data_IF_556896387145
#
_entry.id   IF_556896387145
#
_cell.length_a   1.000
_cell.length_b   1.000
_cell.length_c   1.000
_cell.angle_alpha   90.00
_cell.angle_beta   90.00
_cell.angle_gamma   90.00
#
_symmetry.space_group_name_H-M   'P 1'
#
loop_
_entity.id
_entity.type
_entity.pdbx_description
1 polymer ?
#
# COMPACT_ATOMS: atom_id res chain seq x y z
N UNK A 1 -1.17 6.99 13.86
CA UNK A 1 0.33 6.99 14.63
C UNK A 1 -0.15 8.26 15.56
N UNK A 2 -1.16 9.00 15.47
CA UNK A 2 -1.17 10.17 16.39
C UNK A 2 -1.31 10.41 17.68
N UNK A 3 -2.29 9.06 18.05
CA UNK A 3 -2.30 8.26 20.02
C UNK A 3 -1.05 7.74 20.09
N UNK A 4 -0.22 7.64 19.23
CA UNK A 4 0.54 6.21 19.37
C UNK A 4 1.75 6.46 20.68
N UNK A 5 1.46 7.81 21.24
CA UNK A 5 2.53 8.19 22.57
C UNK A 5 1.88 8.12 23.65
N UNK A 6 0.40 8.15 23.69
CA UNK A 6 -0.46 8.29 24.72
C UNK A 6 -0.53 6.87 25.97
N UNK A 7 -0.48 7.24 27.24
CA UNK A 7 -0.55 6.06 28.28
C UNK A 7 -1.10 4.89 28.10
N UNK A 8 -2.67 5.29 27.39
CA UNK A 8 -3.70 4.03 27.21
C UNK A 8 -3.08 3.04 26.14
N UNK A 9 -2.30 3.69 24.97
CA UNK A 9 -1.74 3.29 23.80
C UNK A 9 -0.51 2.47 24.42
N UNK A 10 0.61 2.93 25.28
CA UNK A 10 1.74 2.37 26.07
C UNK A 10 1.39 1.16 26.99
N UNK A 11 0.31 1.37 27.55
CA UNK A 11 -0.06 0.03 28.55
C UNK A 11 -0.36 -0.81 27.65
N UNK A 12 -0.99 -0.85 26.46
CA UNK A 12 -1.48 -2.14 25.83
C UNK A 12 -0.52 -2.52 24.78
N UNK A 13 0.20 -1.76 24.26
CA UNK A 13 1.37 -2.10 23.56
C UNK A 13 2.53 -3.13 24.25
N UNK A 14 2.88 -2.06 26.00
CA UNK A 14 3.55 -3.63 27.16
C UNK A 14 2.82 -4.34 26.76
N UNK A 15 1.65 -4.51 27.09
CA UNK A 15 0.74 -5.90 27.94
C UNK A 15 0.86 -6.69 26.72
N UNK A 16 1.10 -6.60 25.13
CA UNK A 16 0.34 -7.46 23.93
C UNK A 16 1.87 -7.19 23.33
N UNK A 17 2.63 -6.67 23.46
CA UNK A 17 3.90 -6.65 22.23
C UNK A 17 4.68 -7.73 21.30
N UNK A 18 4.40 -8.76 22.20
CA UNK A 18 4.92 -10.07 21.34
C UNK A 18 4.05 -10.61 20.65
N UNK A 19 2.38 -10.16 20.81
CA UNK A 19 1.85 -10.40 19.50
C UNK A 19 1.20 -9.53 18.66
N UNK A 20 2.01 -8.24 18.30
CA UNK A 20 2.00 -7.21 17.81
C UNK A 20 2.88 -7.15 16.83
N UNK A 21 2.26 -6.32 15.75
CA UNK A 21 2.82 -5.50 14.68
C UNK A 21 2.07 -4.25 14.31
N UNK A 22 2.83 -3.89 14.67
CA UNK A 22 2.37 -1.66 14.38
C UNK A 22 2.89 -1.38 13.26
N UNK A 23 1.94 -0.91 12.06
CA UNK A 23 2.75 0.13 11.42
C UNK A 23 2.19 1.37 11.40
N UNK A 24 2.96 2.59 11.74
CA UNK A 24 2.30 3.87 11.35
C UNK A 24 2.06 4.16 10.11
N UNK A 25 1.38 5.23 9.60
CA UNK A 25 0.96 5.46 8.17
C UNK A 25 1.40 7.08 8.26
N UNK A 26 2.17 7.48 7.22
CA UNK A 26 3.08 8.74 7.43
C UNK A 26 3.49 8.61 5.85
N UNK A 27 2.73 9.64 5.28
CA UNK A 27 2.57 9.66 3.74
C UNK A 27 4.35 10.37 3.07
N UNK A 28 5.06 10.61 3.52
CA UNK A 28 5.94 11.19 2.97
C UNK A 28 6.30 12.83 3.93
N UNK A 29 7.05 13.96 3.39
CA UNK A 29 7.11 15.20 4.28
C UNK A 29 5.77 15.83 4.40
N UNK A 30 5.84 16.24 5.20
CA UNK A 30 4.43 17.24 5.77
C UNK A 30 3.60 17.65 4.96
N UNK A 31 4.51 18.80 3.59
CA UNK A 31 3.61 19.01 2.44
C UNK A 31 2.67 18.14 1.99
N UNK A 32 3.28 16.71 1.26
CA UNK A 32 2.68 15.48 1.29
C UNK A 32 1.68 14.81 1.74
N UNK A 33 2.18 14.81 3.06
CA UNK A 33 1.19 14.08 4.28
C UNK A 33 -0.21 15.20 4.03
N UNK A 34 -0.21 16.10 4.64
CA UNK A 34 -1.10 17.04 4.92
C UNK A 34 -2.46 17.33 3.97
N UNK A 35 -1.56 17.31 2.43
CA UNK A 35 -3.11 16.92 1.67
C UNK A 35 -3.89 16.05 1.76
N UNK A 36 -3.46 15.02 2.45
CA UNK A 36 -5.02 14.02 2.29
C UNK A 36 -4.94 13.42 3.74
N UNK A 37 -4.05 13.86 4.69
CA UNK A 37 -4.23 13.40 6.08
C UNK A 37 -4.80 14.93 7.42
N UNK A 38 -5.82 15.11 7.16
CA UNK A 38 -6.07 16.42 7.94
C UNK A 38 -7.32 15.85 8.89
N UNK A 39 -7.09 16.98 10.08
CA UNK A 39 -8.21 16.45 11.25
C UNK A 39 -9.48 16.89 10.61
N UNK A 40 -10.46 16.10 11.15
CA UNK A 40 -12.04 16.54 10.59
C UNK A 40 -12.38 17.19 11.56
N UNK A 41 -12.84 18.54 11.57
CA UNK A 41 -13.51 19.32 12.84
C UNK A 41 -15.22 18.62 13.11
N UNK A 42 -15.63 19.21 14.17
CA UNK A 42 -17.24 19.01 14.42
C UNK A 42 -18.13 19.41 12.91
N UNK A 43 -17.83 20.25 11.85
CA UNK A 43 -18.20 21.24 10.94
C UNK A 43 -17.97 20.30 9.44
N UNK A 44 -16.90 19.42 9.58
CA UNK A 44 -16.92 18.91 8.31
C UNK A 44 -17.51 17.38 8.71
N UNK A 45 -17.71 16.73 9.58
CA UNK A 45 -18.78 15.89 9.99
C UNK A 45 -19.96 16.32 9.89
N UNK A 46 -20.51 17.43 9.89
CA UNK A 46 -21.88 18.09 9.53
C UNK A 46 -22.15 18.43 7.94
N UNK A 47 -20.81 18.01 6.95
CA UNK A 47 -20.69 17.78 5.39
C UNK A 47 -20.48 19.46 5.73
N UNK A 48 -19.62 20.61 6.18
CA UNK A 48 -19.56 21.44 5.82
C UNK A 48 -17.78 21.31 5.53
N UNK A 49 -17.73 21.81 4.11
CA UNK A 49 -15.76 21.42 3.80
C UNK A 49 -15.60 23.08 4.63
N UNK A 50 -14.12 23.17 5.23
CA UNK A 50 -13.60 24.27 5.91
C UNK A 50 -12.43 24.81 4.39
N UNK A 51 -12.47 26.05 4.49
CA UNK A 51 -11.52 26.66 4.06
C UNK A 51 -9.95 25.76 4.21
N UNK A 52 -9.34 26.14 2.86
CA UNK A 52 -7.60 25.16 3.12
C UNK A 52 -6.99 26.08 4.02
N UNK A 53 -7.18 26.82 4.60
CA UNK A 53 -6.71 27.60 5.77
C UNK A 53 -6.87 26.88 7.16
N UNK A 54 -7.83 26.51 7.31
CA UNK A 54 -8.93 26.18 8.02
C UNK A 54 -8.21 24.57 8.06
N UNK A 55 -7.77 24.31 7.67
CA UNK A 55 -7.38 22.62 7.64
C UNK A 55 -6.19 22.32 8.20
N UNK A 56 -6.38 22.05 9.39
CA UNK A 56 -5.28 20.96 9.98
C UNK A 56 -4.49 19.75 9.44
N UNK A 57 -3.43 19.90 9.28
CA UNK A 57 -2.76 18.49 8.92
C UNK A 57 -2.42 17.49 9.87
N UNK A 58 -2.18 16.31 10.10
CA UNK A 58 -1.78 15.52 11.15
C UNK A 58 -0.06 14.90 11.21
N UNK A 59 0.31 15.60 10.10
CA UNK A 59 2.35 15.14 10.19
C UNK A 59 2.75 15.42 11.60
N UNK A 60 2.59 16.93 12.30
CA UNK A 60 3.18 16.81 13.21
C UNK A 60 3.09 16.33 14.56
N UNK A 61 1.38 15.74 14.74
CA UNK A 61 0.81 15.38 15.62
C UNK A 61 1.55 13.57 15.13
N UNK A 62 1.78 13.11 14.23
CA UNK A 62 2.23 11.43 13.76
C UNK A 62 4.10 11.76 14.26
N UNK A 63 4.84 12.43 13.21
CA UNK A 63 5.97 12.08 13.15
C UNK A 63 6.46 12.09 14.48
N UNK A 64 6.29 13.41 15.82
CA UNK A 64 6.58 12.87 16.89
C UNK A 64 6.64 11.64 17.79
N UNK A 65 6.00 10.91 17.26
CA UNK A 65 5.86 9.69 17.77
C UNK A 65 6.87 8.53 17.02
N UNK A 66 7.65 8.55 15.32
CA UNK A 66 7.69 7.93 15.33
C UNK A 66 9.51 7.54 15.98
N UNK A 67 10.05 8.44 16.62
CA UNK A 67 11.42 7.62 17.43
C UNK A 67 10.71 6.16 18.39
N UNK A 68 9.62 6.44 19.15
CA UNK A 68 9.15 5.69 20.26
C UNK A 68 8.75 4.68 19.34
N UNK A 69 7.87 4.74 18.44
CA UNK A 69 7.42 3.76 17.61
C UNK A 69 8.81 2.98 16.89
N UNK A 70 9.50 3.20 16.11
CA UNK A 70 10.84 2.36 16.26
C UNK A 70 11.90 1.75 16.83
N UNK A 71 11.84 2.33 18.25
CA UNK A 71 12.50 2.01 18.93
C UNK A 71 11.66 0.56 19.59
N UNK A 72 9.91 0.62 19.16
CA UNK A 72 9.87 -0.42 20.08
C UNK A 72 9.29 -1.52 19.04
N UNK A 73 9.55 -1.05 17.92
CA UNK A 73 9.20 -2.14 16.39
C UNK A 73 10.23 -1.55 15.65
N UNK A 74 11.21 -2.00 15.63
CA UNK A 74 12.78 -2.13 14.83
C UNK A 74 12.18 -2.80 13.73
N UNK A 75 12.52 -1.74 12.47
CA UNK A 75 12.65 -2.87 11.00
C UNK A 75 10.69 -2.53 10.96
N UNK A 76 10.14 -2.18 11.60
CA UNK A 76 8.42 -2.24 11.58
C UNK A 76 8.25 -0.55 9.96
N UNK A 77 7.85 -1.33 9.10
CA UNK A 77 7.21 -0.09 8.09
C UNK A 77 6.06 0.54 7.99
N UNK A 78 5.85 1.62 7.06
CA UNK A 78 5.12 2.64 6.80
C UNK A 78 4.41 1.84 6.14
N UNK A 79 3.39 2.75 5.65
CA UNK A 79 2.41 2.36 4.55
C UNK A 79 1.96 3.86 3.94
N UNK A 80 2.31 4.07 2.21
CA UNK A 80 2.34 5.44 1.65
C UNK A 80 1.19 5.58 0.84
N UNK A 81 -0.28 5.86 0.52
CA UNK A 81 -0.64 6.28 -0.74
C UNK A 81 -0.25 7.31 -1.73
N UNK A 82 -0.54 6.87 -2.87
CA UNK A 82 -0.11 7.66 -3.95
C UNK A 82 -1.49 7.75 -5.16
N UNK A 83 -1.71 9.30 -5.11
CA UNK A 83 -2.89 9.67 -6.71
C UNK A 83 -2.41 10.12 -6.88
N UNK A 84 -3.30 10.86 -8.06
CA UNK A 84 -2.51 11.62 -8.63
C UNK A 84 -1.47 13.02 -8.55
N UNK A 85 -2.72 13.15 -7.23
CA UNK A 85 -2.00 14.96 -6.58
C UNK A 85 -0.36 14.47 -6.05
N UNK A 86 -0.45 13.43 -5.55
CA UNK A 86 0.60 12.89 -5.20
C UNK A 86 1.78 12.99 -5.85
N UNK A 87 2.29 12.29 -7.09
CA UNK A 87 3.37 11.93 -7.99
C UNK A 87 4.50 12.84 -7.89
N UNK A 88 3.62 14.36 -7.89
CA UNK A 88 5.05 15.70 -8.06
C UNK A 88 6.38 15.42 -6.52
N UNK A 89 5.97 14.74 -5.81
CA UNK A 89 6.24 14.49 -4.32
C UNK A 89 7.11 12.70 -4.29
N UNK A 90 6.70 12.31 -4.62
CA UNK A 90 7.26 10.85 -4.58
C UNK A 90 8.74 10.81 -3.90
N UNK A 91 9.52 11.28 -4.71
CA UNK A 91 11.02 11.16 -5.00
C UNK A 91 11.54 11.52 -2.66
N UNK A 92 11.37 13.41 -3.21
CA UNK A 92 11.22 13.93 -1.43
C UNK A 92 10.86 12.84 -0.55
N UNK A 93 9.42 12.36 -0.91
CA UNK A 93 8.66 11.84 0.17
C UNK A 93 9.33 10.52 0.56
N UNK A 94 9.53 9.85 -0.13
CA UNK A 94 10.34 8.67 0.23
C UNK A 94 11.87 8.67 0.80
N UNK A 95 12.29 9.47 0.63
CA UNK A 95 13.44 10.10 0.89
C UNK A 95 13.79 10.54 2.11
N UNK A 96 12.28 11.73 2.71
CA UNK A 96 12.29 11.73 3.83
C UNK A 96 12.12 10.90 4.66
N UNK A 97 10.85 9.68 4.36
CA UNK A 97 10.85 9.07 5.19
C UNK A 97 12.06 7.77 5.50
N UNK A 98 12.97 8.15 4.74
CA UNK A 98 14.03 7.28 5.07
C UNK A 98 15.14 8.15 6.27
N UNK A 99 14.96 9.43 5.69
CA UNK A 99 16.20 10.01 6.68
C UNK A 99 14.74 10.50 8.25
N UNK A 100 13.98 10.19 7.97
CA UNK A 100 13.07 9.32 9.87
C UNK A 100 13.69 8.57 10.42
N UNK A 101 14.56 7.55 9.74
CA UNK A 101 14.78 6.22 10.27
C UNK A 101 14.01 5.08 9.85
N UNK A 102 13.09 5.43 9.02
CA UNK A 102 11.75 4.12 7.99
C UNK A 102 12.48 3.48 7.15
N UNK A 103 13.04 2.19 7.65
CA UNK A 103 14.12 1.15 6.28
C UNK A 103 13.09 0.26 5.38
N UNK A 104 11.42 0.69 6.00
CA UNK A 104 11.03 -0.09 5.18
C UNK A 104 9.84 0.37 4.27
N UNK A 105 9.27 1.31 3.27
CA UNK A 105 8.14 1.73 3.09
C UNK A 105 7.33 1.12 1.96
N UNK A 106 5.92 0.41 2.39
CA UNK A 106 5.36 0.15 1.45
C UNK A 106 4.08 0.68 1.09
N UNK A 107 4.25 1.07 -0.74
CA UNK A 107 3.35 2.07 -1.35
C UNK A 107 2.55 1.84 -1.84
N UNK A 108 1.34 2.23 -2.28
CA UNK A 108 0.39 1.75 -3.11
C UNK A 108 -0.17 3.23 -3.83
N UNK A 109 -0.01 2.99 -5.26
CA UNK A 109 -1.17 3.53 -5.98
C UNK A 109 -2.79 3.22 -5.37
N UNK A 110 -3.50 4.52 -5.39
CA UNK A 110 -5.18 4.31 -5.61
C UNK A 110 -5.59 2.99 -6.22
N UNK A 111 -6.18 2.58 -6.33
CA UNK A 111 -7.03 1.78 -7.40
C UNK A 111 -8.12 2.32 -8.10
N UNK A 112 -8.72 3.75 -7.53
CA UNK A 112 -9.71 4.41 -8.00
C UNK A 112 -9.47 4.59 -9.61
N UNK A 113 -10.59 5.22 -10.39
CA UNK A 113 -9.96 5.81 -11.23
C UNK A 113 -9.78 7.59 -11.46
N UNK A 114 -8.84 7.78 -10.94
CA UNK A 114 -8.49 9.25 -10.47
C UNK A 114 -7.60 9.62 -11.25
N UNK A 115 -6.98 8.80 -12.36
CA UNK A 115 -5.13 8.96 -13.04
C UNK A 115 -5.85 9.95 -14.05
N UNK A 116 -4.47 11.01 -14.49
CA UNK A 116 -4.76 11.72 -15.56
C UNK A 116 -3.84 11.47 -16.89
N UNK A 117 -4.04 12.13 -17.55
CA UNK A 117 -3.22 11.92 -18.97
C UNK A 117 -2.03 12.34 -18.47
N UNK A 118 -1.15 11.83 -18.95
CA UNK A 118 0.34 11.64 -18.50
C UNK A 118 0.65 11.56 -17.18
N UNK A 119 0.17 11.05 -16.25
CA UNK A 119 0.53 10.59 -15.13
C UNK A 119 1.04 9.41 -14.73
N UNK A 120 0.89 8.45 -15.97
CA UNK A 120 1.64 7.32 -16.17
C UNK A 120 2.82 7.54 -16.16
N UNK A 121 3.65 8.94 -17.06
CA UNK A 121 5.25 9.24 -17.48
C UNK A 121 5.87 9.95 -16.44
N UNK A 122 4.72 10.72 -15.51
CA UNK A 122 5.61 11.49 -14.53
C UNK A 122 5.39 10.64 -13.25
N UNK A 123 5.15 9.83 -13.03
CA UNK A 123 5.27 8.75 -12.24
C UNK A 123 6.16 7.50 -12.40
N UNK A 124 7.08 7.37 -13.74
CA UNK A 124 7.86 7.11 -14.02
C UNK A 124 9.05 7.57 -13.76
N UNK A 125 8.92 8.79 -13.89
CA UNK A 125 10.20 9.85 -14.34
C UNK A 125 10.45 9.75 -12.71
N UNK A 126 9.53 10.24 -11.82
CA UNK A 126 9.67 10.55 -10.14
C UNK A 126 9.95 8.85 -9.60
N UNK A 127 10.12 7.82 -10.24
CA UNK A 127 10.27 6.74 -9.77
C UNK A 127 11.76 6.19 -10.19
N UNK A 128 11.74 7.06 -11.57
CA UNK A 128 14.06 6.48 -11.98
C UNK A 128 14.69 7.56 -11.34
N UNK A 129 13.70 8.70 -10.29
CA UNK A 129 14.41 9.72 -10.16
C UNK A 129 14.93 9.08 -8.68
N UNK A 130 13.74 8.19 -7.79
CA UNK A 130 14.04 7.58 -6.58
C UNK A 130 15.19 6.63 -7.03
N UNK A 131 15.12 5.79 -7.82
CA UNK A 131 15.85 4.97 -7.96
C UNK A 131 17.78 5.31 -7.95
N UNK A 132 17.66 6.60 -8.73
CA UNK A 132 19.03 7.03 -8.97
C UNK A 132 19.53 7.21 -7.53
N UNK A 133 18.70 8.25 -6.89
CA UNK A 133 19.02 8.38 -5.55
C UNK A 133 19.39 7.45 -4.26
N UNK A 134 18.46 6.09 -4.45
CA UNK A 134 18.72 5.60 -3.66
C UNK A 134 19.98 4.51 -3.97
N UNK A 135 20.21 4.45 -5.18
CA UNK A 135 21.37 3.89 -5.43
C UNK A 135 22.89 4.41 -5.36
N UNK A 136 22.65 5.73 -5.68
CA UNK A 136 23.81 6.84 -5.77
C UNK A 136 24.29 7.23 -4.39
N UNK A 137 23.31 7.15 -3.14
CA UNK A 137 23.27 7.50 -1.87
C UNK A 137 23.70 6.05 -1.46
N UNK A 138 23.77 4.96 -1.83
CA UNK A 138 24.22 3.68 -1.11
C UNK A 138 22.72 3.20 0.05
N UNK A 139 21.68 3.64 -0.14
CA UNK A 139 20.60 3.04 0.31
C UNK A 139 19.82 2.02 0.21
N UNK A 140 20.24 1.13 -0.88
CA UNK A 140 19.63 -0.03 -1.29
C UNK A 140 20.52 -0.76 -0.33
N UNK A 141 21.41 -0.78 0.50
CA UNK A 141 21.69 -1.56 1.34
C UNK A 141 20.61 -1.96 2.73
N UNK A 142 20.41 -0.97 2.99
CA UNK A 142 19.53 -1.17 4.47
C UNK A 142 17.30 -0.83 3.88
N UNK A 143 17.62 -0.18 3.16
CA UNK A 143 16.37 0.29 2.68
C UNK A 143 15.35 0.01 1.69
N UNK A 144 14.07 -0.47 2.08
CA UNK A 144 13.12 -1.33 1.13
C UNK A 144 12.13 -0.52 1.12
N UNK A 145 12.27 -0.32 -0.43
CA UNK A 145 11.00 0.30 -0.76
C UNK A 145 10.02 -0.48 -1.95
N UNK A 146 8.96 -1.02 -1.76
CA UNK A 146 7.73 -1.58 -2.23
C UNK A 146 7.91 -1.22 -3.83
N UNK A 147 7.90 0.05 -4.35
CA UNK A 147 7.71 0.05 -5.56
C UNK A 147 8.92 -0.60 -6.73
N UNK A 148 10.16 -0.92 -5.89
CA UNK A 148 11.02 -1.86 -6.15
C UNK A 148 11.68 -3.18 -6.12
N UNK A 149 10.65 -4.26 -6.80
CA UNK A 149 10.70 -5.38 -6.22
C UNK A 149 11.42 -6.47 -7.89
N UNK A 150 11.97 -7.24 -7.17
CA UNK A 150 12.41 -8.28 -8.31
C UNK A 150 11.84 -9.07 -8.99
N UNK A 151 10.72 -9.51 -8.40
CA UNK A 151 9.46 -10.41 -8.89
C UNK A 151 8.58 -9.91 -9.93
N UNK A 152 8.77 -8.34 -10.36
CA UNK A 152 7.65 -7.69 -10.68
C UNK A 152 7.44 -7.83 -12.40
N UNK A 153 6.89 -7.89 -13.03
CA UNK A 153 6.74 -7.16 -14.63
C UNK A 153 6.98 -8.59 -15.81
N UNK A 154 6.60 -9.82 -14.80
CA UNK A 154 6.34 -10.66 -15.67
C UNK A 154 5.05 -11.29 -16.49
N UNK A 155 4.99 -12.21 -17.27
CA UNK A 155 3.22 -13.08 -17.52
C UNK A 155 2.78 -13.27 -15.98
N UNK A 156 1.63 -13.63 -16.22
CA UNK A 156 0.38 -14.37 -15.32
C UNK A 156 0.86 -15.56 -15.65
N UNK A 157 1.19 -16.73 -14.65
CA UNK A 157 1.53 -18.05 -14.43
C UNK A 157 -0.23 -18.40 -13.58
N UNK A 158 -1.32 -18.34 -14.38
CA UNK A 158 -2.44 -18.82 -14.04
C UNK A 158 -2.27 -20.38 -13.57
N UNK A 159 -1.39 -20.83 -13.62
CA UNK A 159 -1.19 -22.43 -13.26
C UNK A 159 -0.44 -22.84 -11.95
N UNK A 160 0.57 -21.97 -11.72
CA UNK A 160 1.27 -22.02 -10.45
C UNK A 160 1.20 -21.01 -9.70
N UNK A 161 0.85 -19.69 -10.27
CA UNK A 161 0.42 -18.76 -8.92
C UNK A 161 -0.78 -18.22 -9.23
N UNK A 162 -1.65 -19.09 -9.00
CA UNK A 162 -3.53 -18.49 -9.68
C UNK A 162 -3.43 -18.55 -8.02
N UNK A 163 -3.68 -17.23 -7.18
CA UNK A 163 -4.00 -17.10 -6.15
C UNK A 163 -4.52 -15.76 -5.99
N UNK A 164 -5.39 -15.81 -4.79
CA UNK A 164 -6.03 -14.39 -4.32
C UNK A 164 -5.20 -13.83 -3.46
N UNK A 165 -4.31 -12.79 -4.11
CA UNK A 165 -3.45 -12.33 -2.96
C UNK A 165 -3.88 -10.87 -2.30
N UNK A 166 -5.04 -10.56 -2.54
CA UNK A 166 -5.85 -9.42 -1.58
C UNK A 166 -6.25 -9.76 -0.22
N UNK A 167 -6.17 -10.78 0.08
CA UNK A 167 -6.49 -11.47 1.52
C UNK A 167 -8.00 -10.40 1.96
N UNK A 168 -8.83 -10.30 0.84
CA UNK A 168 -10.56 -10.55 1.53
C UNK A 168 -11.05 -11.57 1.16
N UNK A 169 -11.87 -11.70 2.17
CA UNK A 169 -12.54 -12.58 3.05
C UNK A 169 -11.86 -13.68 3.83
N UNK A 170 -10.33 -13.51 3.95
CA UNK A 170 -9.76 -14.25 4.69
C UNK A 170 -8.84 -13.26 5.89
N UNK A 171 -9.41 -11.96 5.65
CA UNK A 171 -9.34 -11.28 7.02
C UNK A 171 -10.77 -10.32 7.76
N UNK A 172 -11.00 -10.35 8.45
CA UNK A 172 -12.09 -9.68 8.82
C UNK A 172 -12.28 -8.22 9.46
N UNK A 173 -13.03 -7.13 8.86
CA UNK A 173 -13.24 -5.83 9.26
C UNK A 173 -14.71 -6.05 9.86
N UNK A 174 -14.71 -4.93 10.88
CA UNK A 174 -15.50 -5.34 12.27
C UNK A 174 -15.56 -3.65 12.40
N UNK A 175 -17.30 -3.11 12.06
CA UNK A 175 -17.51 -1.58 12.78
C UNK A 175 -18.25 -1.42 13.87
N UNK A 176 -18.32 -0.35 14.68
CA UNK A 176 -19.17 0.01 15.72
C UNK A 176 -20.27 -0.49 15.93
N UNK A 177 -21.16 -0.86 15.01
CA UNK A 177 -22.31 -1.71 14.95
C UNK A 177 -22.30 -3.06 14.99
N UNK A 178 -20.96 -3.72 15.02
CA UNK A 178 -20.69 -5.05 15.35
C UNK A 178 -20.65 -5.98 13.84
N UNK A 179 -21.10 -5.13 12.63
CA UNK A 179 -21.20 -5.68 11.44
C UNK A 179 -19.41 -6.50 10.74
N UNK A 180 -19.72 -7.74 10.40
CA UNK A 180 -18.69 -7.87 9.66
C UNK A 180 -18.55 -7.75 8.35
N UNK A 181 -17.19 -7.62 7.73
CA UNK A 181 -16.97 -6.74 6.28
C UNK A 181 -15.75 -8.16 5.64
N UNK A 182 -15.80 -8.63 4.95
CA UNK A 182 -14.19 -9.52 4.08
C UNK A 182 -13.07 -8.40 4.52
N UNK A 183 -13.07 -7.44 4.38
CA UNK A 183 -12.27 -6.46 3.74
C UNK A 183 -12.62 -4.92 4.80
N UNK A 184 -12.04 -4.08 5.05
CA UNK A 184 -12.47 -2.84 5.61
C UNK A 184 -13.13 -2.07 4.47
N UNK A 185 -12.35 -2.31 2.86
CA UNK A 185 -12.68 -1.63 1.83
C UNK A 185 -14.22 -1.58 1.24
N UNK A 186 -15.07 -2.71 2.06
CA UNK A 186 -16.12 -3.24 2.06
C UNK A 186 -17.07 -2.51 3.20
N UNK A 187 -16.80 -1.75 3.77
CA UNK A 187 -17.68 -0.98 4.91
C UNK A 187 -18.36 0.26 4.05
N UNK A 188 -19.26 0.41 4.30
CA UNK A 188 -19.77 1.65 3.49
C UNK A 188 -19.26 2.94 3.30
N UNK A 189 -18.47 3.75 4.32
CA UNK A 189 -17.46 4.61 4.24
C UNK A 189 -16.53 4.57 3.44
N UNK A 190 -16.24 3.67 2.60
CA UNK A 190 -15.05 3.65 1.94
C UNK A 190 -15.50 2.79 0.45
N UNK A 191 -17.18 2.80 0.12
CA UNK A 191 -17.42 3.02 -1.28
C UNK A 191 -18.10 4.20 -1.53
N UNK A 192 -17.85 4.33 -3.12
CA UNK A 192 -18.67 5.47 -3.43
C UNK A 192 -19.81 5.14 -4.10
N UNK A 193 -20.50 3.74 -4.82
CA UNK A 193 -21.43 3.76 -5.77
C UNK A 193 -22.21 2.64 -5.27
N UNK A 194 -21.49 1.61 -4.51
CA UNK A 194 -22.20 0.67 -3.85
C UNK A 194 -22.98 0.26 -2.42
N UNK A 195 -23.34 -0.53 -2.34
CA UNK A 195 -23.99 -1.15 -0.64
C UNK A 195 -22.68 -1.16 -0.14
N UNK A 196 -22.41 -1.30 1.61
CA UNK A 196 -21.66 -2.07 2.06
C UNK A 196 -22.13 -3.33 1.89
N UNK A 197 -21.17 -4.33 1.87
CA UNK A 197 -20.75 -6.30 1.76
C UNK A 197 -20.80 -6.55 3.28
N UNK A 198 -22.25 -6.41 3.99
CA UNK A 198 -22.08 -7.26 5.13
C UNK A 198 -22.00 -8.57 5.05
N UNK A 199 -20.83 -9.42 5.37
CA UNK A 199 -21.15 -10.87 5.61
C UNK A 199 -21.28 -11.89 7.07
N UNK A 200 -21.67 -10.56 7.92
CA UNK A 200 -22.12 -11.24 9.39
C UNK A 200 -22.19 -10.25 10.49
N UNK A 201 -22.31 -10.89 11.56
CA UNK A 201 -22.54 -10.04 12.53
C UNK A 201 -22.27 -10.13 13.95
N UNK A 202 -21.13 -9.55 14.93
CA UNK A 202 -21.11 -10.65 16.49
C UNK A 202 -21.81 -10.95 16.60
N UNK A 203 -23.41 -11.12 16.88
CA UNK A 203 -24.19 -11.88 17.22
C UNK A 203 -24.65 -12.99 16.78
N UNK A 204 -24.70 -13.28 15.18
CA UNK A 204 -24.93 -14.64 14.31
C UNK A 204 -24.22 -14.65 13.68
N UNK A 205 -22.96 -14.04 14.22
CA UNK A 205 -21.23 -14.85 13.07
C UNK A 205 -21.67 -14.51 11.57
N UNK A 206 -20.30 -15.64 10.86
CA UNK A 206 -20.37 -15.38 9.81
C UNK A 206 -20.87 -16.09 8.76
N UNK A 207 -21.92 -15.02 8.09
CA UNK A 207 -22.71 -15.89 7.35
C UNK A 207 -21.47 -16.42 5.76
N UNK A 208 -21.67 -17.92 5.93
CA UNK A 208 -20.59 -18.26 4.81
C UNK A 208 -21.02 -18.47 3.39
N UNK A 209 -22.04 -18.39 3.05
CA UNK A 209 -23.09 -18.05 1.56
C UNK A 209 -22.60 -16.42 1.38
N UNK A 210 -22.64 -15.55 2.24
CA UNK A 210 -21.81 -13.93 1.60
C UNK A 210 -20.50 -14.10 2.04
N UNK A 211 -19.77 -14.93 2.40
CA UNK A 211 -18.24 -15.23 2.67
C UNK A 211 -17.59 -15.74 1.26
N UNK A 212 -18.28 -16.81 0.84
CA UNK A 212 -17.76 -17.93 -0.24
C UNK A 212 -17.32 -16.89 -1.48
N UNK A 213 -17.94 -16.10 -2.00
CA UNK A 213 -17.08 -15.66 -3.21
C UNK A 213 -15.70 -14.85 -3.01
N UNK A 214 -15.62 -14.30 -2.12
CA UNK A 214 -14.10 -14.39 -1.69
C UNK A 214 -13.58 -15.44 -1.36
N UNK A 215 -13.48 -16.53 -1.11
CA UNK A 215 -12.66 -17.71 -0.88
C UNK A 215 -12.65 -18.29 -1.55
N UNK A 216 -13.55 -18.24 -2.75
CA UNK A 216 -13.12 -18.99 -4.72
C UNK A 216 -13.12 -18.27 -5.62
N UNK A 217 -12.95 -16.72 -5.27
CA UNK A 217 -11.95 -16.18 -6.03
C UNK A 217 -10.67 -16.13 -5.95
N UNK A 218 -10.13 -16.46 -7.35
CA UNK A 218 -8.36 -16.03 -7.34
C UNK A 218 -8.55 -15.09 -8.90
N UNK A 219 -7.16 -14.30 -9.02
CA UNK A 219 -7.05 -13.99 -9.59
C UNK A 219 -7.38 -14.25 -11.33
N UNK A 220 -6.81 -15.28 -11.93
CA UNK A 220 -7.06 -15.84 -13.48
C UNK A 220 -8.77 -16.11 -13.53
N UNK A 221 -9.44 -16.17 -13.02
CA UNK A 221 -11.38 -15.93 -13.23
C UNK A 221 -11.41 -14.97 -13.16
N UNK A 222 -10.84 -13.82 -12.19
CA UNK A 222 -11.52 -12.73 -12.36
C UNK A 222 -10.69 -11.99 -14.02
N UNK A 223 -9.70 -11.87 -13.81
CA UNK A 223 -9.22 -10.94 -15.03
C UNK A 223 -9.55 -11.39 -16.02
N UNK A 224 -9.89 -10.37 -17.25
CA UNK A 224 -10.34 -10.24 -18.78
C UNK A 224 -9.13 -10.66 -19.19
N UNK A 225 -9.25 -11.66 -20.58
CA UNK A 225 -8.20 -12.24 -21.40
C UNK A 225 -7.06 -10.97 -21.80
N UNK A 226 -7.41 -9.66 -22.05
CA UNK A 226 -6.58 -8.64 -21.77
C UNK A 226 -5.18 -8.84 -20.46
N UNK A 227 -6.33 -9.09 -19.21
CA UNK A 227 -5.38 -9.07 -18.14
C UNK A 227 -4.19 -10.30 -18.02
N UNK A 228 -4.72 -11.47 -18.83
CA UNK A 228 -4.43 -13.01 -18.33
C UNK A 228 -3.13 -12.83 -19.81
N UNK A 229 -3.44 -12.20 -21.05
CA UNK A 229 -2.65 -11.98 -22.10
C UNK A 229 -1.04 -10.68 -21.76
N UNK A 230 -1.48 -10.24 -20.83
CA UNK A 230 -0.28 -9.13 -20.47
C UNK A 230 1.17 -9.77 -19.70
N UNK A 231 1.97 -8.86 -20.89
CA UNK A 231 3.46 -9.54 -20.59
C UNK A 231 4.27 -9.08 -18.95
N UNK A 232 3.65 -8.10 -19.02
CA UNK A 232 4.24 -7.77 -17.31
C UNK A 232 2.77 -7.54 -16.18
N UNK A 233 2.16 -8.96 -16.29
CA UNK A 233 1.27 -8.73 -14.86
C UNK A 233 1.49 -8.94 -13.93
N UNK A 234 2.29 -9.74 -13.47
CA UNK A 234 2.88 -10.13 -11.91
C UNK A 234 3.20 -8.40 -11.49
N UNK A 235 2.67 -8.69 -9.99
CA UNK A 235 3.26 -7.73 -9.11
C UNK A 235 2.02 -6.33 -9.68
N UNK A 236 0.62 -6.51 -10.73
CA UNK A 236 -0.27 -5.40 -10.69
C UNK A 236 -1.19 -5.60 -9.57
N UNK A 237 -1.49 -4.61 -9.37
CA UNK A 237 -2.42 -4.35 -7.87
C UNK A 237 -3.76 -4.31 -8.64
N UNK A 238 -4.44 -5.36 -7.30
CA UNK A 238 -5.73 -6.14 -7.16
C UNK A 238 -5.96 -6.09 -6.05
N UNK A 239 -7.94 -5.16 -5.97
CA UNK A 239 -8.11 -4.87 -5.27
C UNK A 239 -10.15 -5.32 -5.24
N UNK A 240 -10.15 -6.22 -4.57
CA UNK A 240 -11.20 -6.81 -4.54
C UNK A 240 -12.49 -5.70 -3.78
N UNK A 241 -12.28 -4.46 -3.28
CA UNK A 241 -12.97 -3.72 -2.15
C UNK A 241 -13.52 -2.74 -3.80
N UNK A 242 -12.43 -2.31 -4.39
CA UNK A 242 -12.05 -1.60 -5.97
C UNK A 242 -12.96 -2.28 -6.81
N UNK A 243 -12.69 -3.38 -7.01
CA UNK A 243 -13.51 -4.78 -8.18
C UNK A 243 -15.42 -4.06 -7.95
N UNK A 244 -15.59 -4.57 -6.85
CA UNK A 244 -16.68 -4.49 -6.45
C UNK A 244 -17.17 -3.18 -6.40
N UNK A 245 -16.78 -1.96 -6.33
CA UNK A 245 -17.07 -0.41 -6.25
C UNK A 245 -17.38 -0.07 -7.57
N UNK A 246 -16.34 -0.59 -8.25
CA UNK A 246 -16.44 0.06 -9.91
C UNK A 246 -17.36 -0.68 -10.87
N UNK A 247 -17.68 -1.82 -10.35
CA UNK A 247 -18.20 -3.35 -11.23
C UNK A 247 -19.82 -2.47 -11.59
N UNK A 248 -20.12 -2.44 -12.82
CA UNK A 248 -21.45 -2.64 -13.21
C UNK A 248 -22.50 -2.84 -12.59
N UNK A 249 -22.79 -3.99 -12.01
CA UNK A 249 -23.63 -4.73 -10.97
C UNK A 249 -22.63 -5.13 -9.52
N UNK A 250 -23.53 -5.34 -8.70
CA UNK A 250 -22.54 -5.79 -7.25
C UNK A 250 -22.46 -7.04 -7.59
N UNK A 251 -20.93 -7.58 -8.02
CA UNK A 251 -20.21 -8.26 -8.14
C UNK A 251 -18.78 -8.02 -7.83
N UNK A 252 -17.97 -9.22 -7.28
CA UNK A 252 -16.25 -9.13 -7.32
C UNK A 252 -16.02 -9.48 -8.06
N UNK A 253 -16.37 -10.05 -9.44
CA UNK A 253 -15.82 -10.77 -10.82
C UNK A 253 -15.84 -10.01 -11.55
N UNK A 254 -15.86 -8.77 -11.34
CA UNK A 254 -15.54 -7.98 -12.86
C UNK A 254 -14.24 -6.79 -11.87
N UNK A 255 -13.43 -7.20 -13.29
CA UNK A 255 -11.76 -6.56 -12.80
C UNK A 255 -11.93 -4.97 -13.12
N UNK A 256 -11.41 -4.29 -12.21
CA UNK A 256 -11.24 -2.75 -12.36
C UNK A 256 -9.08 -2.81 -12.88
N UNK A 257 -9.60 -1.89 -14.50
CA UNK A 257 -8.31 -1.89 -15.06
C UNK A 257 -7.45 -0.16 -14.76
N UNK A 258 -8.11 0.43 -14.32
CA UNK A 258 -8.31 1.95 -14.14
C UNK A 258 -6.19 2.27 -13.89
N UNK A 259 -6.07 1.55 -12.84
CA UNK A 259 -4.31 1.21 -12.72
C UNK A 259 -3.67 0.80 -13.31
N UNK A 260 -3.59 -0.27 -14.23
CA UNK A 260 -3.07 -0.61 -15.95
C UNK A 260 -2.20 0.84 -16.47
N UNK A 261 -2.48 1.81 -16.55
CA UNK A 261 -0.88 2.92 -17.22
C UNK A 261 -0.20 2.68 -15.66
N UNK A 262 0.11 3.05 -14.45
CA UNK A 262 0.61 2.98 -13.45
C UNK A 262 1.66 1.92 -13.32
N UNK A 263 0.88 0.60 -13.50
CA UNK A 263 1.62 -0.40 -13.25
C UNK A 263 2.93 -0.57 -13.98
N UNK A 264 2.20 -0.49 -15.59
CA UNK A 264 3.39 -0.46 -16.48
C UNK A 264 4.83 0.21 -16.33
N UNK A 265 4.42 1.66 -16.14
CA UNK A 265 5.03 2.40 -15.78
C UNK A 265 6.04 2.62 -14.44
N UNK A 266 5.12 1.71 -13.52
CA UNK A 266 6.11 1.24 -12.23
C UNK A 266 7.03 -0.12 -12.59
N UNK A 267 6.97 -1.01 -13.77
CA UNK A 267 7.57 -1.94 -14.33
C UNK A 267 8.53 -1.52 -14.93
N UNK A 268 8.64 -0.37 -15.73
CA UNK A 268 9.21 0.08 -16.56
C UNK A 268 10.61 0.93 -15.81
N UNK A 269 10.42 1.45 -14.49
CA UNK A 269 11.16 2.04 -13.55
C UNK A 269 11.95 1.22 -12.73
N UNK A 270 11.21 -0.45 -11.97
CA UNK A 270 11.75 -1.27 -11.60
C UNK A 270 12.70 -1.86 -12.28
N UNK A 271 12.78 -2.15 -13.53
CA UNK A 271 13.74 -2.58 -14.76
C UNK A 271 14.91 -2.24 -14.60
N UNK A 272 14.50 -0.76 -14.74
CA UNK A 272 15.41 0.47 -14.77
C UNK A 272 16.59 0.83 -13.56
N UNK A 273 15.70 0.61 -12.32
CA UNK A 273 16.02 0.33 -10.66
C UNK A 273 17.38 -1.43 -10.76
N UNK A 274 16.42 -2.38 -11.04
CA UNK A 274 17.53 -3.60 -11.21
C UNK A 274 18.94 -3.41 -11.90
N UNK A 275 18.23 -3.28 -13.36
CA UNK A 275 19.37 -2.98 -14.10
C UNK A 275 20.62 -2.56 -13.36
N UNK A 276 20.30 -0.88 -12.58
CA UNK A 276 21.42 0.13 -12.89
C UNK A 276 22.29 -0.57 -11.99
N UNK A 277 21.27 -0.85 -10.65
CA UNK A 277 22.09 -1.40 -9.56
C UNK A 277 22.61 -2.83 -9.50
N UNK A 278 22.51 -3.69 -9.97
CA UNK A 278 23.16 -4.95 -10.56
C UNK A 278 23.99 -4.47 -11.67
N UNK A 279 24.29 -3.60 -12.14
CA UNK A 279 25.49 -3.02 -13.27
C UNK A 279 26.81 -2.40 -12.16
N UNK A 280 26.35 -1.68 -10.99
CA UNK A 280 26.60 -1.23 -10.16
C UNK A 280 27.75 -2.09 -9.54
N UNK A 281 26.84 -2.53 -9.15
CA UNK A 281 27.41 -4.01 -8.22
C UNK A 281 28.30 -4.93 -8.78
N UNK A 282 28.36 -5.09 -10.13
CA UNK A 282 29.48 -6.21 -10.65
C UNK A 282 30.36 -5.07 -10.89
N UNK A 283 29.87 -3.81 -11.35
CA UNK A 283 31.43 -3.08 -11.38
C UNK A 283 32.21 -2.92 -10.25
N UNK A 284 31.71 -3.05 -8.83
CA UNK A 284 32.36 -2.90 -7.92
C UNK A 284 32.68 -4.17 -6.97
N UNK A 285 32.19 -5.41 -7.65
CA UNK A 285 32.60 -6.71 -7.41
C UNK A 285 31.93 -7.16 -6.11
N UNK A 286 31.34 -6.43 -5.71
CA UNK A 286 30.15 -6.54 -4.73
C UNK A 286 28.96 -7.65 -4.72
N UNK A 287 28.15 -7.90 -5.90
CA UNK A 287 27.04 -8.63 -6.26
C UNK A 287 26.86 -9.84 -5.57
N UNK A 288 28.00 -10.46 -5.43
CA UNK A 288 27.33 -12.07 -4.67
C UNK A 288 27.32 -11.63 -2.70
N UNK A 289 27.95 -11.02 -2.29
CA UNK A 289 27.78 -9.78 -1.38
C UNK A 289 26.27 -9.66 -1.19
N UNK A 290 26.23 -8.80 -1.85
CA UNK A 290 24.51 -7.79 -1.86
C UNK A 290 23.43 -9.35 -1.82
N UNK A 291 23.95 -10.14 -2.67
CA UNK A 291 23.14 -11.29 -2.76
C UNK A 291 23.01 -12.06 -1.17
N UNK A 292 23.96 -12.39 -1.45
CA UNK A 292 23.74 -13.32 0.17
C UNK A 292 23.37 -12.42 1.90
N UNK A 293 23.52 -11.07 1.61
CA UNK A 293 22.85 -10.21 2.28
C UNK A 293 21.27 -11.02 2.57
N UNK A 294 20.72 -10.29 1.06
CA UNK A 294 19.26 -10.56 0.93
C UNK A 294 18.99 -11.97 1.53
N UNK A 295 19.35 -13.12 1.40
CA UNK A 295 19.43 -14.49 1.47
C UNK A 295 18.95 -14.00 2.96
N UNK A 296 20.16 -13.75 3.97
CA UNK A 296 19.54 -13.83 5.19
C UNK A 296 18.54 -12.86 5.58
N UNK A 297 18.21 -12.00 5.34
CA UNK A 297 17.29 -10.93 5.67
C UNK A 297 15.80 -11.75 5.36
N UNK A 298 15.91 -12.32 4.21
CA UNK A 298 14.38 -13.06 4.30
C UNK A 298 14.63 -14.50 5.26
N UNK A 299 15.31 -14.96 5.14
CA UNK A 299 15.12 -16.16 6.28
C UNK A 299 14.91 -15.26 7.63
N UNK A 300 15.20 -14.25 8.05
CA UNK A 300 14.85 -14.10 9.33
C UNK A 300 13.15 -13.41 9.61
N UNK A 301 12.85 -13.27 8.36
CA UNK A 301 10.87 -12.56 8.07
C UNK A 301 10.17 -14.08 7.69
N UNK A 302 11.13 -14.95 7.99
CA UNK A 302 9.71 -16.63 8.19
C UNK A 302 10.10 -16.61 9.29
#
# INVERSE_FOLDING_TARGET
GINYGTDKVQRFVEKNREHLSIGITIDGTKRKHDLNRIWKTAEMEKGIVPKPEEEKGSYDDVVKNIPLWLKQFPGAGTKVTISSADIPYIKESVLHLYSLGIHEVNINCVFEDVWKDGDDKHFEEQLTELADAIIDGGYYTDFACSFFTEQMGKPMDCQNENQNWCGAGRMLAVDAEGNFYPCTRFAQYSLRSKKAWIIGNVHDGIDKNKLRPFLTLDRCTQSTKECIDCEVASGCAWCQGENYDAADTPTVYQRSTAICKMHKARVRANNYYWNRLYRKLEKEGEREEYENSKQKLNVSKC
#
